data_IF_686308298446
#
_entry.id   IF_686308298446
#
_cell.length_a   1.000
_cell.length_b   1.000
_cell.length_c   1.000
_cell.angle_alpha   90.00
_cell.angle_beta   90.00
_cell.angle_gamma   90.00
#
_symmetry.space_group_name_H-M   'P 1'
#
loop_
_entity.id
_entity.type
_entity.pdbx_description
1 polymer ?
#
# COMPACT_ATOMS: atom_id res chain seq x y z
N UNK A 1 -6.21 -6.34 -6.20
CA UNK A 1 -4.72 -6.70 -5.29
C UNK A 1 -3.39 -7.14 -6.85
N UNK A 2 -2.81 -6.35 -7.44
CA UNK A 2 -1.87 -7.42 -8.27
C UNK A 2 -0.41 -7.77 -7.15
N UNK A 3 -0.65 -8.93 -7.54
CA UNK A 3 1.08 -9.98 -6.93
C UNK A 3 2.57 -9.77 -7.92
N UNK A 4 3.27 -9.18 -7.20
CA UNK A 4 4.54 -9.31 -8.12
C UNK A 4 5.60 -9.69 -7.22
N UNK A 5 6.76 -10.16 -8.19
CA UNK A 5 7.96 -10.68 -7.35
C UNK A 5 9.25 -9.70 -7.09
N UNK A 6 8.72 -8.70 -7.72
CA UNK A 6 10.01 -7.29 -7.68
C UNK A 6 9.36 -6.30 -7.09
N UNK A 7 10.48 -5.62 -6.69
CA UNK A 7 9.80 -4.15 -6.16
C UNK A 7 9.69 -3.09 -7.81
N UNK A 8 8.72 -2.56 -7.76
CA UNK A 8 8.17 -1.63 -8.95
C UNK A 8 9.26 -0.65 -9.35
N UNK A 9 10.87 -0.05 -8.24
CA UNK A 9 11.37 1.08 -8.13
C UNK A 9 11.09 2.35 -8.59
N UNK A 10 11.16 2.96 -10.39
CA UNK A 10 10.61 4.04 -10.66
C UNK A 10 9.51 3.52 -11.49
N UNK A 11 8.99 2.37 -11.38
CA UNK A 11 7.83 2.26 -12.16
C UNK A 11 6.22 3.14 -11.68
N UNK A 12 5.83 3.82 -12.10
CA UNK A 12 4.23 4.25 -11.97
C UNK A 12 3.11 3.10 -11.65
N UNK A 13 2.72 2.66 -10.26
CA UNK A 13 1.25 2.44 -10.07
C UNK A 13 0.37 3.33 -10.85
N UNK A 14 -0.49 2.35 -11.67
CA UNK A 14 -1.99 3.37 -11.72
C UNK A 14 -2.29 3.76 -9.94
N UNK A 15 -3.07 5.10 -10.20
CA UNK A 15 -3.85 4.92 -9.16
C UNK A 15 -5.03 4.65 -8.79
N UNK A 16 -5.32 3.69 -7.58
CA UNK A 16 -6.58 2.67 -7.47
C UNK A 16 -5.93 1.06 -7.23
N UNK A 17 -4.14 1.01 -7.80
CA UNK A 17 -3.80 -0.39 -7.84
C UNK A 17 -3.20 -0.01 -6.79
N UNK A 18 -2.92 -1.76 -6.04
CA UNK A 18 -2.24 -1.90 -5.04
C UNK A 18 -1.14 -3.34 -5.39
N UNK A 19 -0.02 -2.74 -5.42
CA UNK A 19 0.89 -4.17 -5.87
C UNK A 19 1.45 -4.36 -5.19
N UNK A 20 0.73 -5.85 -4.10
CA UNK A 20 1.74 -6.91 -3.46
C UNK A 20 3.30 -7.45 -3.84
N UNK A 21 4.30 -7.04 -2.87
CA UNK A 21 5.46 -7.34 -3.41
C UNK A 21 5.74 -8.41 -2.80
N UNK A 22 5.85 -9.97 -3.20
CA UNK A 22 6.06 -11.36 -2.47
C UNK A 22 7.37 -12.24 -2.83
N UNK A 23 7.95 -12.55 -2.16
CA UNK A 23 9.22 -13.06 -2.36
C UNK A 23 9.11 -14.29 -1.72
N UNK A 24 8.93 -15.94 -2.51
CA UNK A 24 8.11 -16.88 -1.97
C UNK A 24 6.95 -16.87 -1.20
N UNK A 25 6.91 -16.97 -0.08
CA UNK A 25 5.54 -16.84 1.02
C UNK A 25 5.87 -15.68 1.89
N UNK A 26 6.99 -14.72 1.54
CA UNK A 26 7.16 -13.50 2.37
C UNK A 26 6.15 -12.53 1.81
N UNK A 27 5.12 -11.55 2.34
CA UNK A 27 4.90 -10.35 1.19
C UNK A 27 5.93 -9.39 2.20
N UNK A 28 6.84 -8.06 1.35
CA UNK A 28 8.01 -7.25 1.71
C UNK A 28 6.87 -6.06 1.60
N UNK A 29 6.34 -5.93 0.77
CA UNK A 29 6.24 -4.11 0.30
C UNK A 29 4.42 -4.48 0.17
N UNK A 30 3.82 -3.22 0.06
CA UNK A 30 2.40 -3.27 -0.66
C UNK A 30 3.09 -1.91 -1.18
N UNK A 31 2.90 -1.93 -2.60
CA UNK A 31 2.92 -0.70 -2.94
C UNK A 31 2.08 -0.02 -3.74
N UNK A 32 1.70 1.41 -3.83
CA UNK A 32 0.62 1.95 -4.69
C UNK A 32 1.37 3.64 -4.69
N UNK A 33 0.60 4.35 -5.46
CA UNK A 33 0.47 5.41 -5.53
C UNK A 33 -0.74 6.09 -5.02
N UNK A 34 -0.24 7.48 -4.58
CA UNK A 34 -0.83 8.34 -3.36
C UNK A 34 -2.57 8.63 -3.94
N UNK A 35 -3.75 7.88 -3.36
CA UNK A 35 -4.80 8.42 -3.90
C UNK A 35 -5.19 10.00 -3.48
N UNK A 36 -4.79 10.83 -3.32
CA UNK A 36 -4.44 12.54 -2.61
C UNK A 36 -4.22 13.08 -4.05
N UNK A 37 -4.01 12.57 -4.98
CA UNK A 37 -4.10 13.50 -6.34
C UNK A 37 -2.17 13.79 -6.50
N UNK A 38 -1.30 13.62 -5.71
CA UNK A 38 -0.10 13.97 -6.18
C UNK A 38 1.15 12.77 -6.76
N UNK A 39 0.31 12.04 -7.35
CA UNK A 39 1.08 10.99 -7.67
C UNK A 39 2.10 10.24 -7.64
N UNK A 40 2.25 10.57 -5.97
CA UNK A 40 3.63 10.12 -5.51
C UNK A 40 3.67 8.48 -5.11
N UNK A 41 4.80 8.07 -5.16
CA UNK A 41 4.79 6.33 -5.24
C UNK A 41 4.93 6.24 -3.29
N UNK A 42 4.09 5.26 -3.10
CA UNK A 42 4.16 4.89 -1.39
C UNK A 42 4.35 3.19 -1.46
N UNK A 43 5.75 2.95 -0.91
CA UNK A 43 5.59 1.52 -0.65
C UNK A 43 5.76 1.73 1.12
N UNK A 44 5.04 0.60 1.54
CA UNK A 44 4.87 0.09 2.25
C UNK A 44 5.48 -1.17 3.45
N UNK A 45 6.56 -0.75 4.45
CA UNK A 45 7.19 -2.30 4.99
C UNK A 45 5.96 -2.67 5.18
N UNK A 46 6.44 -4.01 5.22
CA UNK A 46 5.45 -5.57 5.67
C UNK A 46 5.97 -6.38 6.39
N UNK A 47 7.71 -6.14 6.81
CA UNK A 47 8.25 -6.75 7.60
C UNK A 47 7.71 -6.51 8.72
N UNK A 48 8.04 -7.28 9.54
CA UNK A 48 7.50 -7.85 11.55
C UNK A 48 8.43 -6.82 12.23
N UNK A 49 10.19 -6.52 11.25
CA UNK A 49 11.03 -6.29 12.09
C UNK A 49 10.99 -4.66 12.08
N UNK A 50 10.63 -4.16 10.96
CA UNK A 50 10.98 -2.68 10.79
C UNK A 50 9.34 -1.96 11.07
N UNK A 51 9.64 -0.59 11.65
CA UNK A 51 8.90 0.24 11.75
C UNK A 51 8.79 1.24 10.72
N UNK A 52 7.27 1.96 10.64
CA UNK A 52 6.10 1.28 10.69
C UNK A 52 6.30 0.02 10.13
N UNK A 53 5.09 -0.89 10.65
CA UNK A 53 4.65 -1.88 10.14
C UNK A 53 3.25 -2.37 9.32
N UNK A 54 3.03 -2.77 8.67
CA UNK A 54 1.71 -2.73 7.55
C UNK A 54 1.74 -4.52 7.91
N UNK A 55 0.16 -4.68 7.81
CA UNK A 55 -0.14 -5.86 7.02
C UNK A 55 -1.27 -5.23 5.83
N UNK A 56 -1.08 -6.84 5.43
CA UNK A 56 -2.19 -6.59 3.85
C UNK A 56 -3.16 -7.78 4.06
N UNK A 57 -4.61 -7.67 3.84
CA UNK A 57 -5.72 -8.74 4.25
C UNK A 57 -6.30 -8.64 2.83
N UNK A 58 -6.74 -9.59 2.69
CA UNK A 58 -7.80 -9.43 1.44
C UNK A 58 -9.06 -10.14 2.27
N UNK A 59 -10.52 -9.41 1.64
CA UNK A 59 -11.73 -10.30 2.43
C UNK A 59 -11.94 -11.69 0.94
N UNK A 60 -12.87 -11.81 1.27
CA UNK A 60 -13.78 -13.00 0.32
C UNK A 60 -13.51 -12.50 -0.97
N UNK A 61 -13.54 -11.04 -1.08
CA UNK A 61 -13.89 -10.82 -2.68
C UNK A 61 -12.21 -10.41 -3.37
N UNK A 62 -11.02 -10.69 -2.05
CA UNK A 62 -9.95 -10.28 -2.71
C UNK A 62 -9.48 -8.86 -2.61
N UNK A 63 -10.31 -7.94 -2.44
CA UNK A 63 -10.03 -6.61 -1.91
C UNK A 63 -9.52 -6.36 -0.90
N UNK A 64 -8.15 -5.63 -0.89
CA UNK A 64 -7.08 -5.61 0.20
C UNK A 64 -7.43 -3.92 1.46
N UNK A 65 -7.14 -4.99 2.51
CA UNK A 65 -7.29 -4.24 3.54
C UNK A 65 -5.89 -4.02 4.38
N UNK A 66 -5.56 -2.70 4.00
CA UNK A 66 -4.35 -1.92 4.97
C UNK A 66 -4.31 -1.53 6.58
N UNK A 67 -3.34 -2.13 7.60
CA UNK A 67 -3.53 -1.57 8.79
C UNK A 67 -1.55 -1.81 9.26
N UNK A 68 -1.85 -0.22 10.14
CA UNK A 68 -1.99 0.53 10.14
C UNK A 68 -2.45 1.38 9.32
N UNK A 69 -3.10 3.00 9.19
CA UNK A 69 -3.28 4.19 8.49
C UNK A 69 -1.89 4.23 7.75
N UNK A 70 -1.93 4.66 6.62
CA UNK A 70 -1.07 5.40 5.80
C UNK A 70 -0.72 7.23 6.31
N UNK A 71 0.15 7.62 6.31
CA UNK A 71 0.45 9.40 6.36
C UNK A 71 1.45 9.51 5.58
N UNK A 72 1.45 10.16 4.51
CA UNK A 72 2.22 10.18 3.40
C UNK A 72 3.28 11.69 3.69
N UNK A 73 4.18 11.88 4.41
CA UNK A 73 4.38 12.82 5.32
C UNK A 73 5.19 13.63 4.14
N UNK A 74 5.51 13.38 3.00
CA UNK A 74 6.38 14.34 2.01
C UNK A 74 5.89 15.36 1.63
N UNK A 75 4.73 14.73 0.48
CA UNK A 75 4.47 16.07 -0.68
C UNK A 75 3.38 16.16 -0.40
N UNK A 76 1.79 15.81 -0.23
CA UNK A 76 0.50 15.98 -0.11
C UNK A 76 0.17 16.13 1.52
N UNK A 77 1.06 15.31 2.69
CA UNK A 77 0.83 15.93 3.66
C UNK A 77 -0.61 14.41 4.11
N UNK A 78 -1.46 13.63 3.18
CA UNK A 78 -2.77 13.19 3.32
C UNK A 78 -2.68 12.05 4.64
N UNK A 79 -3.53 11.86 5.17
CA UNK A 79 -3.78 10.55 5.61
C UNK A 79 -5.13 9.93 5.70
N UNK A 80 -4.54 8.69 5.04
CA UNK A 80 -6.00 7.80 4.91
C UNK A 80 -5.74 6.18 5.23
N UNK A 81 -6.92 5.42 5.35
CA UNK A 81 -6.79 3.93 5.42
C UNK A 81 -7.10 3.41 4.35
N UNK A 82 -6.99 2.48 3.47
CA UNK A 82 -7.74 1.27 2.81
C UNK A 82 -8.41 0.14 3.65
N UNK A 83 -9.71 0.07 3.20
CA UNK A 83 -10.41 -0.63 3.75
C UNK A 83 -11.12 -1.42 2.64
N UNK A 84 -11.43 -2.58 2.33
CA UNK A 84 -11.92 -3.46 1.60
C UNK A 84 -12.17 -2.90 0.15
N UNK A 85 -10.97 -2.72 0.00
CA UNK A 85 -9.99 -2.17 -1.91
C UNK A 85 -10.86 -0.58 -1.84
N UNK A 86 -11.37 0.08 -1.11
CA UNK A 86 -11.72 1.72 -0.55
C UNK A 86 -10.83 2.42 0.32
N UNK A 87 -10.22 3.60 -0.35
CA UNK A 87 -9.66 4.62 0.36
C UNK A 87 -10.56 5.70 1.78
N UNK A 88 -10.41 5.11 2.58
CA UNK A 88 -11.20 5.82 3.60
C UNK A 88 -10.33 7.11 4.07
N UNK A 89 -10.55 8.22 3.89
CA UNK A 89 -9.53 9.92 4.47
C UNK A 89 -10.11 9.64 6.08
N UNK A 90 -9.06 9.79 6.64
CA UNK A 90 -8.77 10.26 7.80
C UNK A 90 -9.10 12.02 8.21
N UNK A 91 -9.83 12.36 9.20
CA UNK A 91 -10.13 13.65 9.31
C UNK A 91 -9.00 14.55 9.57
#
# INVERSE_FOLDING_TARGET
MKKVSRHPGKTVIPVGELWLVIDGEISKWACLTCPGGCNSSISLSLSPDRRPRWTVEQDFWGRPTIAPSVHQHSVCKCHFWIREGSVVWSK
#
